data_IF_613814640102
#
_entry.id   IF_613814640102
#
_cell.length_a   1.000
_cell.length_b   1.000
_cell.length_c   1.000
_cell.angle_alpha   90.00
_cell.angle_beta   90.00
_cell.angle_gamma   90.00
#
_symmetry.space_group_name_H-M   'P 1'
#
loop_
_entity.id
_entity.type
_entity.pdbx_description
1 polymer ?
#
# COMPACT_ATOMS: atom_id res chain seq x y z
N UNK A 1 27.56 -19.89 1.16
CA UNK A 1 28.19 -18.80 1.55
C UNK A 1 26.65 -18.13 1.17
N UNK A 2 26.32 -18.01 2.27
CA UNK A 2 24.87 -16.98 2.80
C UNK A 2 25.21 -15.56 2.07
N UNK A 3 24.70 -15.14 1.37
CA UNK A 3 24.77 -13.46 1.16
C UNK A 3 23.45 -13.37 1.30
N UNK A 4 23.55 -12.52 2.62
CA UNK A 4 22.55 -11.68 3.34
C UNK A 4 22.48 -10.11 2.64
N UNK A 5 21.68 -9.71 1.66
CA UNK A 5 22.08 -8.34 1.41
C UNK A 5 20.63 -7.76 2.36
N UNK A 6 21.55 -6.78 2.82
CA UNK A 6 20.43 -5.60 3.95
C UNK A 6 19.72 -4.51 2.77
N UNK A 7 18.68 -4.56 2.95
CA UNK A 7 17.64 -3.37 2.02
C UNK A 7 17.23 -2.72 3.45
N UNK A 8 17.81 -1.08 3.18
CA UNK A 8 17.21 -0.34 4.11
C UNK A 8 15.67 0.88 3.42
N UNK A 9 15.04 0.34 4.37
CA UNK A 9 14.08 1.51 3.12
C UNK A 9 14.15 2.78 3.94
N UNK A 10 14.45 3.94 3.60
CA UNK A 10 14.60 5.07 3.87
C UNK A 10 13.42 5.71 3.32
N UNK A 11 12.64 5.50 2.49
CA UNK A 11 11.35 6.32 2.20
C UNK A 11 10.81 7.58 3.17
N UNK A 12 10.75 7.22 4.56
CA UNK A 12 10.40 7.76 5.38
C UNK A 12 11.23 9.17 5.77
N UNK A 13 12.75 8.98 5.68
CA UNK A 13 13.54 9.76 6.03
C UNK A 13 13.73 10.53 5.13
N UNK A 14 13.29 10.19 3.59
CA UNK A 14 13.87 10.89 2.61
C UNK A 14 12.37 10.96 1.84
N UNK A 15 11.14 11.33 2.18
CA UNK A 15 9.57 11.72 1.71
C UNK A 15 9.76 12.96 0.73
N UNK A 16 10.41 14.22 1.27
CA UNK A 16 10.65 15.39 0.70
C UNK A 16 12.03 15.64 -0.61
N UNK A 17 12.87 15.04 -0.30
CA UNK A 17 14.11 15.01 -0.87
C UNK A 17 14.60 14.35 -1.78
N UNK A 18 13.46 12.79 -1.93
CA UNK A 18 13.80 11.97 -3.02
C UNK A 18 13.40 12.70 -4.43
N UNK A 19 14.31 12.32 -5.47
CA UNK A 19 14.18 13.16 -6.76
C UNK A 19 13.96 11.47 -7.41
N UNK A 20 14.50 9.98 -7.09
CA UNK A 20 14.00 8.75 -7.40
C UNK A 20 13.01 8.01 -6.34
N UNK A 21 12.23 7.50 -6.72
CA UNK A 21 11.58 6.03 -6.38
C UNK A 21 10.31 6.74 -5.91
N UNK A 22 10.24 7.71 -6.34
CA UNK A 22 8.81 8.61 -5.76
C UNK A 22 7.75 8.92 -6.95
N UNK A 23 6.87 9.07 -6.57
CA UNK A 23 5.14 9.12 -7.54
C UNK A 23 4.75 10.35 -7.00
N UNK A 24 4.56 11.56 -7.46
CA UNK A 24 3.80 12.72 -7.04
C UNK A 24 2.89 13.52 -7.79
N UNK A 25 2.00 13.58 -7.06
CA UNK A 25 0.55 14.57 -7.54
C UNK A 25 0.05 14.05 -8.95
N UNK A 26 0.12 12.54 -8.79
CA UNK A 26 -0.78 11.97 -10.07
C UNK A 26 -2.00 11.11 -9.47
N UNK A 27 -2.47 11.51 -10.56
CA UNK A 27 -3.91 11.54 -10.22
C UNK A 27 -4.54 10.17 -11.45
N UNK A 28 -5.35 9.11 -11.27
CA UNK A 28 -6.29 8.24 -11.87
C UNK A 28 -7.74 8.67 -11.62
N UNK A 29 -8.77 8.34 -13.16
CA UNK A 29 -9.78 8.36 -13.55
C UNK A 29 -10.40 7.21 -14.46
N UNK A 30 -9.47 6.45 -14.54
CA UNK A 30 -9.71 4.98 -14.92
C UNK A 30 -10.03 3.92 -14.14
N UNK A 31 -10.87 2.66 -14.38
CA UNK A 31 -10.63 1.36 -14.02
C UNK A 31 -9.87 1.18 -13.81
N UNK A 32 -9.42 0.21 -12.37
CA UNK A 32 -8.47 -0.60 -12.89
C UNK A 32 -8.57 -1.58 -12.21
N UNK A 33 -7.92 -3.31 -12.93
CA UNK A 33 -9.05 -4.06 -12.62
C UNK A 33 -7.41 -5.15 -12.97
N UNK A 34 -6.98 -6.05 -11.64
CA UNK A 34 -6.16 -7.29 -11.86
C UNK A 34 -6.60 -8.09 -11.31
N UNK A 35 -5.38 -9.53 -11.14
CA UNK A 35 -5.80 -10.76 -10.42
C UNK A 35 -5.18 -10.13 -9.09
N UNK A 36 -4.10 -9.92 -8.67
CA UNK A 36 -3.82 -9.68 -7.39
C UNK A 36 -2.87 -8.26 -7.10
N UNK A 37 -3.37 -7.40 -6.31
CA UNK A 37 -2.49 -6.16 -5.69
C UNK A 37 -2.90 -5.39 -6.72
N UNK A 38 -4.30 -4.96 -6.78
CA UNK A 38 -4.67 -3.73 -7.70
C UNK A 38 -4.55 -2.57 -7.00
N UNK A 39 -4.50 -1.41 -7.30
CA UNK A 39 -4.20 0.11 -6.83
C UNK A 39 -4.47 0.88 -7.94
N UNK A 40 -5.11 1.91 -7.70
CA UNK A 40 -5.49 3.22 -8.49
C UNK A 40 -4.49 3.87 -8.68
N UNK A 41 -2.88 3.69 -8.61
CA UNK A 41 -1.65 5.00 -8.65
C UNK A 41 -0.95 3.32 -8.44
N UNK A 42 -0.51 2.40 -7.84
CA UNK A 42 0.29 1.57 -7.75
C UNK A 42 0.00 -0.31 -7.55
N UNK A 43 0.54 -0.80 -7.96
CA UNK A 43 -0.26 -2.46 -7.83
C UNK A 43 0.75 -3.17 -6.56
N UNK A 44 1.72 -2.60 -6.39
CA UNK A 44 2.44 -3.24 -5.43
C UNK A 44 3.76 -1.78 -5.26
N UNK A 45 4.46 -2.03 -4.01
CA UNK A 45 5.67 -1.20 -3.30
C UNK A 45 6.37 -2.52 -2.54
N UNK A 46 7.42 -2.68 -3.45
CA UNK A 46 7.95 -3.81 -3.48
C UNK A 46 9.27 -4.13 -3.83
N UNK A 47 10.45 -4.89 -3.37
CA UNK A 47 11.83 -5.06 -3.60
C UNK A 47 11.01 -6.51 -4.53
N UNK A 48 11.83 -6.02 -5.84
CA UNK A 48 11.69 -7.63 -6.50
C UNK A 48 12.89 -7.95 -6.52
N UNK A 49 12.74 -9.12 -5.90
CA UNK A 49 13.79 -9.81 -5.73
C UNK A 49 13.98 -10.71 -7.08
N UNK A 50 13.97 -10.45 -8.59
CA UNK A 50 14.41 -11.27 -9.70
C UNK A 50 15.77 -10.96 -9.88
N UNK A 51 16.45 -11.43 -9.20
CA UNK A 51 17.93 -11.68 -9.61
C UNK A 51 18.41 -12.12 -10.75
N UNK A 52 18.66 -10.94 -12.30
CA UNK A 52 19.21 -11.37 -13.31
C UNK A 52 20.14 -12.51 -13.00
N UNK A 53 19.51 -13.73 -13.62
CA UNK A 53 20.72 -15.15 -13.64
C UNK A 53 22.24 -14.54 -15.13
N UNK A 54 22.05 -13.61 -14.97
CA UNK A 54 23.37 -12.77 -15.64
C UNK A 54 24.22 -12.35 -14.89
N UNK A 55 23.61 -11.57 -13.91
CA UNK A 55 24.22 -10.70 -13.21
C UNK A 55 24.91 -11.83 -11.77
N UNK A 56 24.03 -12.80 -11.52
CA UNK A 56 24.75 -13.57 -11.00
C UNK A 56 25.85 -14.48 -11.02
N UNK A 57 25.85 -14.34 -12.33
CA UNK A 57 27.03 -15.32 -13.26
C UNK A 57 28.38 -14.48 -12.84
N UNK A 58 28.45 -13.27 -12.86
CA UNK A 58 29.88 -12.44 -12.46
C UNK A 58 30.11 -12.36 -11.04
N UNK A 59 29.36 -12.57 -10.18
CA UNK A 59 29.50 -12.43 -8.85
C UNK A 59 30.45 -13.87 -8.59
N UNK A 60 30.90 -14.96 -9.35
CA UNK A 60 31.81 -16.21 -8.62
C UNK A 60 33.06 -15.68 -8.18
N UNK A 61 33.19 -14.60 -7.85
CA UNK A 61 34.39 -14.33 -7.67
C UNK A 61 34.46 -14.23 -5.76
N UNK A 62 35.04 -15.02 -5.16
CA UNK A 62 35.04 -15.05 -3.35
C UNK A 62 35.00 -13.87 -2.70
N UNK A 63 33.94 -12.82 -2.55
CA UNK A 63 33.98 -11.60 -1.66
C UNK A 63 32.78 -11.99 -0.97
N UNK A 64 33.36 -11.91 0.19
CA UNK A 64 32.41 -11.83 1.43
C UNK A 64 32.08 -10.48 1.63
N UNK A 65 31.45 -9.90 0.43
CA UNK A 65 31.06 -8.10 1.21
C UNK A 65 29.53 -8.13 1.29
N UNK A 66 29.28 -7.58 2.80
CA UNK A 66 27.70 -7.55 3.00
C UNK A 66 27.36 -5.88 2.10
N UNK A 67 26.44 -6.10 1.46
CA UNK A 67 26.39 -4.75 0.88
C UNK A 67 24.62 -4.38 1.81
N UNK A 68 24.43 -3.45 2.05
CA UNK A 68 23.51 -2.33 2.81
C UNK A 68 22.91 -1.28 1.74
N UNK A 69 21.88 -1.86 0.73
CA UNK A 69 21.13 -0.98 -0.12
C UNK A 69 20.04 -0.33 -0.28
N UNK A 70 19.94 1.27 0.29
CA UNK A 70 19.03 1.93 0.62
C UNK A 70 17.88 1.67 -0.69
N UNK A 71 16.74 1.69 -0.31
CA UNK A 71 15.83 1.28 -0.75
C UNK A 71 14.47 2.40 -0.70
N UNK A 72 13.63 2.87 -1.32
CA UNK A 72 12.48 3.81 -1.37
C UNK A 72 11.46 3.86 -2.44
N UNK A 73 10.59 3.67 -2.03
CA UNK A 73 9.42 3.41 -2.85
C UNK A 73 8.27 4.89 -1.85
N UNK A 74 7.98 6.13 -2.66
CA UNK A 74 7.15 7.30 -2.65
C UNK A 74 6.02 7.78 -2.52
N UNK A 75 4.53 7.25 -2.23
CA UNK A 75 3.89 8.45 -3.22
C UNK A 75 3.44 9.31 -2.41
N UNK A 76 3.01 9.97 -2.62
CA UNK A 76 2.98 11.51 -2.07
C UNK A 76 2.06 12.63 -3.16
N UNK A 77 0.96 12.89 -2.55
CA UNK A 77 -0.08 13.70 -3.11
C UNK A 77 -0.67 13.05 -4.10
N UNK A 78 -1.16 11.85 -4.23
CA UNK A 78 -1.57 11.06 -5.14
C UNK A 78 -3.02 11.02 -4.98
N UNK A 79 -4.14 10.42 -6.71
CA UNK A 79 -5.08 10.54 -5.84
C UNK A 79 -6.03 9.38 -7.06
N UNK A 80 -6.77 8.77 -6.39
CA UNK A 80 -7.67 8.03 -7.39
C UNK A 80 -9.31 8.11 -7.39
N UNK A 81 -9.84 8.83 -8.45
CA UNK A 81 -11.05 8.50 -8.31
C UNK A 81 -11.79 7.73 -9.63
N UNK A 82 -10.81 6.28 -10.01
CA UNK A 82 -11.95 5.28 -10.86
C UNK A 82 -12.08 4.22 -9.94
N UNK A 83 -12.48 3.31 -9.94
CA UNK A 83 -12.93 2.29 -9.87
C UNK A 83 -11.45 1.15 -9.52
N UNK A 84 -11.73 0.41 -8.68
CA UNK A 84 -10.59 -0.11 -8.40
C UNK A 84 -10.93 -1.82 -8.10
N UNK A 85 -10.41 -3.04 -8.79
CA UNK A 85 -10.86 -4.46 -8.47
C UNK A 85 -9.84 -5.17 -8.99
N UNK A 86 -10.14 -6.09 -7.51
CA UNK A 86 -8.84 -7.24 -7.56
C UNK A 86 -10.06 -8.72 -7.73
N UNK A 87 -9.60 -9.37 -8.72
CA UNK A 87 -10.59 -10.85 -8.68
C UNK A 87 -9.99 -11.31 -7.13
N UNK A 88 -8.63 -11.34 -6.50
CA UNK A 88 -8.27 -12.71 -5.87
C UNK A 88 -7.89 -11.83 -4.24
N UNK A 89 -7.06 -10.61 -4.08
CA UNK A 89 -6.71 -10.10 -2.83
C UNK A 89 -5.91 -8.86 -3.34
N UNK A 90 -5.81 -8.11 -2.45
CA UNK A 90 -4.44 -6.63 -2.08
C UNK A 90 -5.74 -5.67 -3.36
N UNK A 91 -6.68 -5.10 -2.72
CA UNK A 91 -7.57 -4.15 -3.24
C UNK A 91 -7.44 -2.73 -2.77
N UNK A 92 -6.30 -1.80 -3.10
CA UNK A 92 -6.46 -0.40 -2.01
C UNK A 92 -7.06 0.64 -3.53
N UNK A 93 -7.34 2.03 -2.87
CA UNK A 93 -7.61 3.18 -3.85
C UNK A 93 -6.15 3.28 -4.25
N UNK A 94 -5.11 3.50 -3.37
CA UNK A 94 -3.81 3.86 -3.66
C UNK A 94 -2.54 2.76 -4.30
N UNK A 95 -2.97 2.23 -3.60
CA UNK A 95 -2.31 0.61 -4.03
C UNK A 95 -2.06 -0.82 -3.03
N UNK A 96 -2.36 -1.43 -3.49
CA UNK A 96 -2.89 -2.97 -3.57
C UNK A 96 -2.10 -3.76 -2.35
N UNK A 97 -0.52 -3.37 -2.75
CA UNK A 97 0.10 -4.10 -1.29
C UNK A 97 1.11 -3.24 -1.50
N UNK A 98 1.77 -2.88 -0.23
CA UNK A 98 3.17 -2.47 0.42
C UNK A 98 3.58 -3.24 1.31
N UNK A 99 5.12 -3.62 0.61
CA UNK A 99 6.16 -4.41 1.64
C UNK A 99 7.24 -3.33 2.23
N UNK A 100 7.31 -2.20 1.28
CA UNK A 100 7.50 -1.26 1.86
C UNK A 100 7.57 0.33 1.26
N UNK A 101 7.94 1.37 2.14
CA UNK A 101 7.74 2.68 1.59
C UNK A 101 7.00 3.40 2.06
N UNK A 102 6.88 4.87 1.80
CA UNK A 102 5.94 5.44 2.03
C UNK A 102 4.50 6.23 1.52
N UNK A 103 3.43 5.96 2.11
CA UNK A 103 2.42 6.65 1.20
C UNK A 103 1.88 8.25 1.96
N UNK A 104 1.89 9.31 1.49
CA UNK A 104 1.71 10.60 2.35
C UNK A 104 0.92 11.42 1.83
N UNK A 105 -0.54 11.79 1.74
CA UNK A 105 -1.03 13.08 1.75
C UNK A 105 -2.17 12.22 0.62
N UNK A 106 -2.26 10.84 0.17
CA UNK A 106 -3.11 10.04 -0.64
C UNK A 106 -4.55 10.18 -0.66
N UNK A 107 -5.31 10.39 -1.54
CA UNK A 107 -6.68 10.00 -1.37
C UNK A 107 -7.49 8.93 -2.53
N UNK A 108 -7.82 7.97 -1.74
CA UNK A 108 -9.02 7.28 -2.47
C UNK A 108 -10.49 7.81 -2.50
N UNK A 109 -11.00 7.87 -3.67
CA UNK A 109 -12.39 8.41 -3.71
C UNK A 109 -13.25 7.28 -4.75
N UNK A 110 -12.73 6.72 -5.68
CA UNK A 110 -13.48 5.24 -6.56
C UNK A 110 -13.65 4.50 -5.22
N UNK A 111 -14.82 3.33 -5.56
CA UNK A 111 -14.74 2.29 -4.83
C UNK A 111 -13.62 1.34 -5.04
N UNK A 112 -13.62 0.33 -4.17
CA UNK A 112 -12.42 -0.40 -3.97
C UNK A 112 -13.30 -1.69 -3.88
N UNK A 113 -12.50 -3.14 -4.25
CA UNK A 113 -13.45 -4.56 -4.78
C UNK A 113 -12.76 -5.58 -4.67
N UNK A 114 -12.50 -6.47 -3.73
CA UNK A 114 -11.99 -7.79 -4.13
C UNK A 114 -13.19 -8.93 -4.33
N UNK A 115 -13.65 -9.33 -5.82
CA UNK A 115 -14.33 -10.03 -5.97
C UNK A 115 -14.56 -11.73 -4.65
N UNK A 116 -13.38 -12.33 -4.52
CA UNK A 116 -13.64 -13.43 -3.53
C UNK A 116 -12.33 -13.31 -2.39
N UNK A 117 -11.44 -12.50 -2.59
CA UNK A 117 -10.46 -12.10 -1.69
C UNK A 117 -10.16 -11.02 -0.81
N UNK A 118 -9.22 -11.27 0.23
CA UNK A 118 -9.09 -10.70 1.68
C UNK A 118 -8.13 -9.41 1.04
N UNK A 119 -8.01 -8.31 2.46
CA UNK A 119 -7.47 -7.08 1.87
C UNK A 119 -7.73 -6.10 0.89
N UNK A 120 -8.95 -5.68 1.80
CA UNK A 120 -9.72 -4.19 1.15
C UNK A 120 -9.20 -3.21 1.82
N UNK A 121 -8.74 -2.14 1.43
CA UNK A 121 -8.53 -0.91 1.77
C UNK A 121 -8.74 0.19 1.16
N UNK A 122 -9.68 1.54 1.41
CA UNK A 122 -9.35 3.25 0.95
C UNK A 122 -8.25 3.37 0.30
N UNK A 123 -7.27 2.89 0.97
CA UNK A 123 -6.03 3.73 0.60
C UNK A 123 -4.59 2.78 -0.09
N UNK A 124 -5.11 1.10 0.97
CA UNK A 124 -3.78 0.41 1.07
C UNK A 124 -4.69 -1.13 1.18
N UNK A 125 -4.24 -2.12 0.16
CA UNK A 125 -5.00 -2.99 0.49
C UNK A 125 -4.26 -3.90 1.74
N UNK A 126 -3.20 -4.29 1.33
CA UNK A 126 -2.07 -4.44 2.77
C UNK A 126 -1.01 -3.90 2.75
N UNK A 127 -0.57 -3.42 3.89
CA UNK A 127 0.74 -2.87 4.22
C UNK A 127 1.33 -3.16 5.17
N UNK A 128 2.79 -3.10 5.09
CA UNK A 128 3.40 -3.52 6.12
C UNK A 128 4.63 -2.39 6.70
N UNK A 129 4.57 -0.70 5.74
CA UNK A 129 4.76 0.62 6.34
C UNK A 129 4.04 1.22 6.46
N UNK A 130 4.54 2.81 6.11
CA UNK A 130 3.97 4.22 6.82
C UNK A 130 2.89 4.33 5.57
N UNK A 131 1.52 4.52 6.23
CA UNK A 131 1.02 5.71 5.64
C UNK A 131 0.64 6.91 6.90
N UNK A 132 0.16 7.97 5.93
CA UNK A 132 -0.03 9.03 6.62
C UNK A 132 -0.41 9.98 6.13
N UNK A 133 -1.44 11.02 6.88
CA UNK A 133 -1.87 12.20 6.35
C UNK A 133 -2.48 11.60 5.40
N UNK A 134 -3.35 10.71 5.29
CA UNK A 134 -4.20 10.44 3.60
C UNK A 134 -5.49 9.96 4.03
N UNK A 135 -6.30 9.65 3.21
CA UNK A 135 -7.56 10.32 3.31
C UNK A 135 -8.50 8.89 2.17
N UNK A 136 -9.52 8.06 2.59
CA UNK A 136 -10.32 7.69 1.80
C UNK A 136 -11.92 8.30 1.77
N UNK A 137 -12.51 8.64 0.79
CA UNK A 137 -14.05 8.51 0.88
C UNK A 137 -14.51 7.75 -0.70
N UNK A 138 -14.85 6.47 0.01
CA UNK A 138 -15.36 5.55 -1.12
C UNK A 138 -15.93 3.79 -0.34
N UNK A 139 -16.48 3.48 -1.38
CA UNK A 139 -17.65 2.08 -1.07
C UNK A 139 -16.15 1.42 -1.44
N UNK A 140 -16.45 0.30 -0.02
CA UNK A 140 -15.42 -1.14 -0.09
C UNK A 140 -16.22 -2.28 0.06
N UNK A 141 -15.53 -3.16 -0.35
CA UNK A 141 -16.63 -4.40 -1.10
C UNK A 141 -14.96 -5.85 -1.07
N UNK A 142 -15.40 -6.82 0.10
CA UNK A 142 -14.16 -7.54 0.13
C UNK A 142 -14.60 -8.82 0.85
N UNK A 143 -13.56 -10.09 1.42
CA UNK A 143 -13.95 -11.10 2.06
C UNK A 143 -13.57 -10.47 3.73
N UNK A 144 -12.28 -10.92 3.93
CA UNK A 144 -11.51 -10.27 5.32
C UNK A 144 -10.63 -9.41 5.28
N UNK A 145 -10.61 -8.24 5.94
CA UNK A 145 -9.66 -7.44 6.47
C UNK A 145 -9.92 -6.30 5.33
N UNK A 146 -11.31 -5.64 6.04
CA UNK A 146 -12.12 -4.99 4.63
C UNK A 146 -11.96 -3.33 5.74
N UNK A 147 -10.80 -2.21 5.73
CA UNK A 147 -10.56 -1.77 6.65
C UNK A 147 -10.65 0.45 5.64
N UNK A 148 -10.98 1.21 6.27
CA UNK A 148 -11.39 2.27 5.45
C UNK A 148 -10.15 3.34 4.89
N UNK A 149 -8.71 2.73 5.81
CA UNK A 149 -7.70 3.34 5.23
C UNK A 149 -6.74 2.23 4.35
N UNK A 150 -6.95 0.93 5.56
CA UNK A 150 -6.06 -0.01 5.28
C UNK A 150 -7.01 -1.49 5.27
N UNK A 151 -6.63 -2.74 4.76
CA UNK A 151 -7.34 -3.94 5.04
C UNK A 151 -6.73 -4.22 6.05
N UNK A 152 -4.95 -4.70 5.53
CA UNK A 152 -4.26 -5.56 7.17
C UNK A 152 -2.84 -3.94 7.20
N UNK A 153 -2.47 -3.65 8.11
CA UNK A 153 -1.61 -2.85 7.92
C UNK A 153 -0.51 -2.34 9.48
N UNK A 154 0.47 -1.69 9.19
CA UNK A 154 1.32 -1.61 10.47
C UNK A 154 1.21 -0.72 10.69
N UNK A 155 1.85 0.85 10.03
CA UNK A 155 1.92 2.33 10.87
C UNK A 155 1.21 3.23 9.87
N UNK A 156 0.16 3.72 10.86
CA UNK A 156 -1.35 4.68 10.23
C UNK A 156 -0.76 5.90 11.47
N UNK A 157 -0.46 6.83 10.51
CA UNK A 157 -0.95 8.55 11.30
C UNK A 157 -1.77 9.08 10.66
N UNK A 158 -2.75 10.06 11.30
CA UNK A 158 -3.48 11.04 11.02
C UNK A 158 -3.96 10.97 9.42
N UNK A 159 -4.66 9.51 9.32
CA UNK A 159 -5.34 9.52 8.09
C UNK A 159 -7.07 9.78 8.86
N UNK A 160 -7.90 10.15 7.34
CA UNK A 160 -9.39 10.33 7.65
C UNK A 160 -9.78 8.89 6.83
N UNK A 161 -10.75 8.54 7.30
CA UNK A 161 -11.83 7.51 6.57
C UNK A 161 -12.98 7.70 6.57
N UNK A 162 -13.93 8.25 5.25
CA UNK A 162 -15.03 8.27 5.05
C UNK A 162 -15.94 7.48 4.59
N UNK A 163 -15.97 5.84 4.68
CA UNK A 163 -16.07 5.21 3.98
C UNK A 163 -17.29 4.11 4.01
N UNK A 164 -17.90 3.99 2.95
CA UNK A 164 -18.66 2.88 3.66
C UNK A 164 -18.80 1.19 3.42
N UNK A 165 -18.70 0.34 3.51
CA UNK A 165 -18.47 -0.69 3.87
C UNK A 165 -19.75 -1.93 3.50
N UNK A 166 -19.70 -1.99 2.01
CA UNK A 166 -21.07 -2.25 1.47
C UNK A 166 -20.82 -4.15 1.60
N UNK A 167 -20.00 -5.01 2.13
CA UNK A 167 -19.31 -6.11 1.97
C UNK A 167 -18.24 -6.44 2.73
N UNK A 168 -18.44 -7.53 3.93
CA UNK A 168 -17.08 -7.87 4.51
C UNK A 168 -17.43 -8.83 5.41
N UNK A 169 -16.77 -10.23 5.25
CA UNK A 169 -17.37 -11.24 6.15
C UNK A 169 -16.75 -11.39 7.54
N UNK A 170 -15.59 -10.73 7.45
CA UNK A 170 -14.40 -10.70 8.87
C UNK A 170 -13.94 -9.70 8.94
N UNK A 171 -13.57 -9.50 10.38
CA UNK A 171 -12.31 -8.10 10.23
C UNK A 171 -12.92 -6.66 9.56
N UNK A 172 -13.54 -5.98 9.25
CA UNK A 172 -14.19 -4.99 9.13
C UNK A 172 -13.63 -3.58 9.99
N UNK A 173 -12.88 -2.76 9.75
CA UNK A 173 -12.74 -1.69 10.49
C UNK A 173 -13.09 -0.35 9.70
N UNK A 174 -13.70 0.61 10.59
CA UNK A 174 -13.58 2.45 9.78
C UNK A 174 -12.26 2.75 9.39
N UNK A 175 -11.35 2.38 10.15
CA UNK A 175 -9.94 2.77 9.61
C UNK A 175 -8.83 1.65 8.79
N UNK A 176 -8.95 0.38 9.69
CA UNK A 176 -8.02 -0.51 9.41
C UNK A 176 -9.31 -1.74 10.00
N UNK A 177 -8.92 -3.05 8.64
CA UNK A 177 -9.20 -4.25 9.40
C UNK A 177 -8.74 -5.17 10.00
N UNK A 178 -7.47 -5.14 10.60
CA UNK A 178 -6.56 -5.63 11.01
C UNK A 178 -5.17 -4.34 11.68
N UNK A 179 -5.08 -4.19 12.74
CA UNK A 179 -3.46 -3.02 12.45
C UNK A 179 -1.90 -4.20 13.64
N UNK A 180 -1.49 -4.18 13.04
CA UNK A 180 -0.29 -4.79 13.26
C UNK A 180 0.99 -3.74 13.46
N UNK A 181 0.99 -2.59 14.18
CA UNK A 181 2.26 -2.12 14.79
C UNK A 181 1.38 -0.60 15.20
N UNK A 182 1.95 1.09 14.51
CA UNK A 182 1.70 1.91 15.19
C UNK A 182 0.43 2.41 14.33
N UNK A 183 -0.45 3.20 15.54
CA UNK A 183 -1.44 3.88 15.05
C UNK A 183 -2.05 5.17 15.69
N UNK A 184 -1.83 6.05 15.38
CA UNK A 184 -1.92 7.48 15.62
C UNK A 184 -2.80 8.38 15.22
N UNK A 185 -3.08 9.58 15.34
CA UNK A 185 -3.92 10.54 15.17
C UNK A 185 -5.16 10.31 13.86
N UNK A 186 -5.25 9.16 13.97
CA UNK A 186 -6.32 8.69 12.77
C UNK A 186 -7.75 9.11 13.22
N UNK A 187 -8.51 9.22 12.14
CA UNK A 187 -9.63 9.85 12.62
C UNK A 187 -11.15 9.04 11.35
N UNK A 188 -12.49 9.11 11.57
CA UNK A 188 -12.97 8.64 10.86
C UNK A 188 -14.64 9.22 11.10
N UNK A 189 -15.42 8.98 10.01
CA UNK A 189 -16.79 9.98 9.70
C UNK A 189 -17.70 8.86 10.11
N UNK A 190 -18.75 9.12 11.40
CA UNK A 190 -19.73 7.69 10.50
C UNK A 190 -21.26 8.98 10.38
N UNK A 191 -21.94 8.50 9.72
CA UNK A 191 -23.29 9.01 9.11
C UNK A 191 -24.17 7.85 10.29
N UNK A 192 -23.59 7.46 11.37
CA UNK A 192 -24.83 6.56 12.22
C UNK A 192 -24.79 7.80 12.92
N UNK A 193 -25.27 8.78 13.82
CA UNK A 193 -25.87 9.66 14.45
C UNK A 193 -26.98 8.95 15.03
#
# INVERSE_FOLDING_TARGET
MDYTDVFEDVSEETLQSATRGKVLECANYGAVTADRNAGGISGAMAIEYDADPEDDLLSSGKRSTRFTYQTKAILLDCNNYGTVQAKKSCAGGITGRMDLGTISGCGGWGSVESESGDYVGGVAGLSLSSIRASYAKCTLSGGKYVGGIVGSGGKLSDCISMVEISACTQLGGAIAGEIDGEYTGNRFVSDTL
#
